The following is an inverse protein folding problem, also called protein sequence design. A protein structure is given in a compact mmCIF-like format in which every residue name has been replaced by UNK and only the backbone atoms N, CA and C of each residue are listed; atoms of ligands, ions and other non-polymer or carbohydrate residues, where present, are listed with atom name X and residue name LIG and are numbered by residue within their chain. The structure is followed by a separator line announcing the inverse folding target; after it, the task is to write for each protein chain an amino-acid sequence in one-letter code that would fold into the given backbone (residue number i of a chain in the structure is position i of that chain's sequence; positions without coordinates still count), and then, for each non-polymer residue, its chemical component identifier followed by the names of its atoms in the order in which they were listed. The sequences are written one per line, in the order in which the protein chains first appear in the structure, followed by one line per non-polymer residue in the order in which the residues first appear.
data_IF_131296979885
#
_entry.id   IF_131296979885
#
_cell.length_a   1.000
_cell.length_b   1.000
_cell.length_c   1.000
_cell.angle_alpha   90.00
_cell.angle_beta   90.00
_cell.angle_gamma   90.00
#
_symmetry.space_group_name_H-M   'P 1'
#
loop_
_entity.id
_entity.type
_entity.pdbx_description
1 polymer ?
#
# COMPACT_ATOMS: atom_id res chain seq x y z
N UNK A 1 -3.45 -21.23 42.07
CA UNK A 1 -3.30 -19.51 41.99
C UNK A 1 -2.77 -19.04 40.80
N UNK A 2 -3.89 -18.53 40.36
CA UNK A 2 -4.19 -17.38 38.98
C UNK A 2 -3.27 -17.49 37.48
N UNK A 3 -4.01 -18.17 36.73
CA UNK A 3 -4.01 -18.20 35.31
C UNK A 3 -4.67 -16.64 34.94
N UNK A 4 -3.89 -15.93 34.81
CA UNK A 4 -3.79 -14.64 34.35
C UNK A 4 -3.10 -13.65 33.50
N UNK A 5 -2.40 -14.26 32.37
CA UNK A 5 -1.24 -14.07 30.86
C UNK A 5 -2.11 -13.45 29.87
N UNK A 6 -3.55 -13.30 29.54
CA UNK A 6 -4.07 -13.33 28.39
C UNK A 6 -4.35 -11.95 27.91
N UNK A 7 -3.79 -10.88 29.20
CA UNK A 7 -4.44 -9.49 29.11
C UNK A 7 -3.70 -8.05 29.02
N UNK A 8 -2.31 -8.70 28.96
CA UNK A 8 -1.61 -7.83 28.42
C UNK A 8 -0.51 -8.20 26.84
N UNK A 9 -0.59 -7.79 25.78
CA UNK A 9 0.21 -8.15 24.73
C UNK A 9 1.51 -7.30 24.40
N UNK A 10 2.48 -8.05 24.49
CA UNK A 10 3.83 -7.43 24.52
C UNK A 10 3.56 -6.55 23.49
N UNK A 11 4.12 -5.25 23.86
CA UNK A 11 4.09 -4.00 23.14
C UNK A 11 5.58 -3.89 22.49
N UNK A 12 5.65 -3.29 21.29
CA UNK A 12 7.20 -3.10 20.13
C UNK A 12 6.67 -1.90 19.68
N UNK A 13 8.02 -0.94 19.83
CA UNK A 13 8.11 0.29 19.90
C UNK A 13 8.71 0.17 18.46
N UNK A 14 8.61 0.65 17.31
CA UNK A 14 9.71 0.86 15.99
C UNK A 14 9.04 2.70 15.31
N UNK A 15 10.05 3.55 15.71
CA UNK A 15 9.97 4.62 14.83
C UNK A 15 8.77 5.53 15.46
N UNK A 16 8.09 5.78 16.49
CA UNK A 16 6.87 6.51 16.24
C UNK A 16 5.70 5.20 16.63
N UNK A 17 5.63 3.78 16.11
CA UNK A 17 4.52 3.10 16.47
C UNK A 17 4.92 1.79 16.74
N UNK A 18 3.76 1.56 17.87
CA UNK A 18 3.32 0.87 18.68
C UNK A 18 2.92 -0.20 17.77
N UNK A 19 3.35 -1.38 18.40
CA UNK A 19 3.03 -2.80 17.70
C UNK A 19 2.90 -4.17 18.55
N UNK A 20 1.26 -4.27 18.95
CA UNK A 20 0.80 -5.49 19.58
C UNK A 20 1.71 -6.76 19.51
N UNK A 21 2.49 -7.53 19.77
CA UNK A 21 3.25 -8.82 20.07
C UNK A 21 1.91 -9.85 20.54
N UNK A 22 1.97 -10.79 19.99
CA UNK A 22 1.15 -11.71 20.76
C UNK A 22 -0.09 -11.88 20.75
N UNK A 23 -0.83 -11.02 19.39
CA UNK A 23 -2.10 -12.13 18.97
C UNK A 23 -1.72 -12.94 18.13
N UNK A 24 -1.87 -14.28 19.09
CA UNK A 24 -2.41 -15.74 18.55
C UNK A 24 -3.25 -15.84 17.26
N UNK A 25 -3.94 -14.41 17.24
CA UNK A 25 -4.92 -14.56 15.86
C UNK A 25 -4.48 -14.87 14.38
N UNK A 26 -3.53 -14.58 14.61
CA UNK A 26 -2.70 -14.75 13.35
C UNK A 26 -2.80 -16.83 12.84
N UNK A 27 -3.09 -17.07 13.65
CA UNK A 27 -3.12 -18.64 13.40
C UNK A 27 -4.83 -19.00 13.63
N UNK A 28 -5.50 -18.12 13.89
CA UNK A 28 -6.84 -18.91 13.81
C UNK A 28 -7.77 -18.66 12.41
N UNK A 29 -8.09 -19.68 11.75
CA UNK A 29 -8.73 -19.77 10.78
C UNK A 29 -9.88 -19.16 10.63
N UNK A 30 -10.13 -17.97 11.24
CA UNK A 30 -11.70 -17.64 11.13
C UNK A 30 -11.85 -15.97 11.83
N UNK A 31 -11.04 -14.95 11.35
CA UNK A 31 -11.30 -13.59 11.31
C UNK A 31 -11.51 -13.32 10.00
N UNK A 32 -13.01 -12.41 9.33
CA UNK A 32 -13.27 -11.65 8.35
C UNK A 32 -12.18 -9.97 9.06
N UNK A 33 -11.66 -9.91 7.82
CA UNK A 33 -10.51 -8.94 7.52
C UNK A 33 -11.47 -7.63 7.22
N UNK A 34 -11.79 -7.09 7.78
CA UNK A 34 -12.08 -5.44 7.63
C UNK A 34 -10.93 -4.63 7.16
N UNK A 35 -11.06 -4.91 5.67
CA UNK A 35 -9.93 -4.48 4.64
C UNK A 35 -10.50 -2.79 4.71
N UNK A 36 -9.08 -1.53 4.50
CA UNK A 36 -9.35 -0.82 3.78
C UNK A 36 -9.78 -0.88 2.19
N UNK A 37 -10.70 0.45 1.40
CA UNK A 37 -11.28 0.15 0.31
C UNK A 37 -10.44 0.15 -0.62
N UNK A 38 -9.34 1.00 -0.45
CA UNK A 38 -8.76 1.20 -1.51
C UNK A 38 -7.47 -0.49 -1.65
N UNK A 39 -7.22 -0.84 -0.16
CA UNK A 39 -6.83 -1.93 -0.42
C UNK A 39 -7.59 -3.44 -0.18
N UNK A 40 -8.64 -3.04 -0.45
CA UNK A 40 -9.97 -4.36 -0.51
C UNK A 40 -10.35 -4.23 -2.13
N UNK A 41 -10.13 -3.63 -2.88
CA UNK A 41 -10.10 -2.98 -3.72
C UNK A 41 -9.15 -3.62 -5.30
N UNK A 42 -7.95 -4.13 -3.79
CA UNK A 42 -6.24 -4.50 -4.22
C UNK A 42 -6.04 -5.69 -3.39
N UNK A 43 -7.67 -6.27 -2.91
CA UNK A 43 -7.55 -8.07 -2.22
C UNK A 43 -8.63 -8.99 -3.02
N UNK A 44 -8.96 -8.56 -4.14
CA UNK A 44 -10.52 -9.19 -4.63
C UNK A 44 -9.53 -9.62 -5.97
N UNK A 45 -9.80 -11.19 -6.24
CA UNK A 45 -9.42 -12.27 -7.21
C UNK A 45 -8.31 -12.65 -7.26
N UNK A 46 -7.83 -13.61 -6.89
CA UNK A 46 -6.37 -14.43 -7.36
C UNK A 46 -6.56 -15.34 -8.70
N UNK A 47 -5.52 -14.66 -9.46
CA UNK A 47 -4.98 -16.07 -10.12
C UNK A 47 -3.33 -16.07 -10.40
N UNK A 48 -3.25 -17.02 -9.78
CA UNK A 48 -1.87 -17.78 -10.40
C UNK A 48 -1.42 -17.70 -11.23
N UNK A 49 -0.29 -16.74 -11.49
CA UNK A 49 0.64 -17.22 -12.60
C UNK A 49 2.18 -17.05 -11.95
N UNK A 50 1.92 -18.67 -12.23
CA UNK A 50 3.70 -19.08 -11.39
C UNK A 50 4.18 -18.83 -12.92
N UNK A 51 5.21 -17.43 -12.70
CA UNK A 51 6.16 -16.67 -13.99
C UNK A 51 7.28 -17.33 -13.18
N UNK A 52 8.37 -17.94 -13.89
CA UNK A 52 9.52 -18.08 -14.31
C UNK A 52 10.59 -17.43 -13.25
N UNK A 53 11.25 -17.74 -11.57
CA UNK A 53 12.17 -17.48 -10.95
C UNK A 53 13.17 -17.21 -11.79
N UNK A 54 13.60 -16.31 -12.67
CA UNK A 54 15.41 -16.38 -12.78
C UNK A 54 16.43 -16.64 -11.80
N UNK A 55 17.07 -17.53 -12.52
CA UNK A 55 17.81 -17.76 -11.56
C UNK A 55 19.20 -16.98 -10.98
N UNK A 56 18.77 -16.52 -9.64
CA UNK A 56 19.46 -15.59 -8.81
C UNK A 56 20.28 -16.21 -8.21
N UNK A 57 21.73 -15.65 -8.77
CA UNK A 57 23.12 -16.27 -8.26
C UNK A 57 23.33 -16.31 -6.81
N UNK A 58 22.73 -17.02 -5.82
CA UNK A 58 23.00 -16.11 -4.45
C UNK A 58 24.74 -17.04 -4.26
N UNK A 59 24.72 -15.89 -3.33
CA UNK A 59 26.47 -16.35 -2.58
C UNK A 59 27.16 -17.49 -1.69
N UNK A 60 26.85 -18.19 -2.20
CA UNK A 60 27.17 -19.30 -1.09
C UNK A 60 28.88 -19.85 -1.42
N UNK A 61 29.24 -19.70 -0.04
CA UNK A 61 30.75 -19.83 0.43
C UNK A 61 30.85 -21.41 0.57
N UNK A 62 31.92 -21.48 0.97
CA UNK A 62 32.45 -22.97 2.01
C UNK A 62 32.78 -22.38 3.27
N UNK A 63 32.28 -23.44 3.81
CA UNK A 63 32.30 -22.82 5.09
C UNK A 63 32.55 -24.21 6.15
N UNK A 64 33.34 -24.14 6.93
CA UNK A 64 34.01 -25.46 7.94
C UNK A 64 33.53 -26.68 7.15
N UNK A 65 34.06 -27.01 5.95
CA UNK A 65 33.43 -28.40 5.32
C UNK A 65 32.26 -28.32 4.99
N UNK A 66 31.58 -27.27 4.74
CA UNK A 66 29.77 -27.06 4.48
C UNK A 66 29.75 -26.11 3.91
N UNK A 67 28.56 -25.76 3.16
CA UNK A 67 28.17 -24.12 2.58
C UNK A 67 27.69 -23.36 3.02
N UNK A 68 28.22 -21.85 3.29
CA UNK A 68 27.22 -21.24 3.94
C UNK A 68 26.70 -20.00 3.12
N UNK A 69 25.37 -19.65 3.38
CA UNK A 69 24.65 -18.46 2.73
C UNK A 69 24.61 -17.34 3.62
N UNK A 70 24.60 -16.52 3.34
CA UNK A 70 23.99 -14.98 4.59
C UNK A 70 23.46 -13.72 3.85
N UNK A 71 21.62 -13.74 4.07
CA UNK A 71 21.79 -12.56 3.71
C UNK A 71 20.54 -11.57 4.48
N UNK A 72 20.28 -10.80 3.92
CA UNK A 72 19.53 -9.54 5.08
C UNK A 72 17.84 -10.22 4.85
N UNK A 73 16.88 -9.98 5.73
CA UNK A 73 15.83 -10.34 5.91
C UNK A 73 15.25 -9.00 6.83
N UNK A 74 14.74 -8.24 6.03
CA UNK A 74 13.75 -7.69 7.26
C UNK A 74 12.83 -8.28 8.67
N UNK A 75 13.15 -7.85 9.60
CA UNK A 75 12.72 -8.63 10.89
C UNK A 75 11.37 -8.60 10.90
N UNK A 76 9.88 -7.84 10.17
CA UNK A 76 8.66 -8.01 10.74
C UNK A 76 8.83 -9.79 9.97
N UNK A 77 9.57 -10.29 8.97
CA UNK A 77 9.61 -11.54 8.45
C UNK A 77 9.87 -12.91 9.25
N UNK A 78 10.82 -12.61 9.86
CA UNK A 78 11.65 -13.82 11.19
C UNK A 78 10.05 -14.20 11.88
N UNK A 79 9.10 -13.97 12.14
CA UNK A 79 8.06 -14.80 12.66
C UNK A 79 7.54 -15.97 11.91
N UNK A 80 7.27 -15.37 10.56
CA UNK A 80 7.09 -16.29 9.54
C UNK A 80 8.15 -17.38 9.11
N UNK A 81 9.48 -17.29 8.76
CA UNK A 81 10.56 -17.83 8.63
C UNK A 81 10.28 -19.23 10.16
N UNK A 82 10.12 -18.54 11.39
CA UNK A 82 10.14 -19.44 12.46
C UNK A 82 8.66 -20.25 12.81
N UNK A 83 8.01 -19.68 12.39
CA UNK A 83 6.49 -20.09 12.63
C UNK A 83 6.25 -20.81 14.25
N UNK A 84 5.09 -20.75 14.48
CA UNK A 84 4.78 -21.44 15.97
C UNK A 84 5.71 -22.47 16.66
N UNK A 85 5.81 -22.14 17.57
CA UNK A 85 6.57 -23.03 18.63
C UNK A 85 7.89 -23.60 17.54
N UNK A 86 8.40 -22.90 16.67
CA UNK A 86 9.72 -22.63 15.69
C UNK A 86 9.19 -24.31 14.86
N UNK A 87 7.82 -24.34 14.47
CA UNK A 87 7.49 -25.79 13.25
C UNK A 87 7.67 -25.30 11.55
N UNK A 88 8.17 -24.21 11.45
CA UNK A 88 8.03 -23.71 9.68
C UNK A 88 9.60 -23.43 9.73
N UNK A 89 10.62 -23.04 11.02
CA UNK A 89 11.70 -23.61 10.58
C UNK A 89 12.39 -25.23 10.21
N UNK A 90 11.66 -25.76 11.78
CA UNK A 90 12.40 -27.33 11.72
C UNK A 90 11.58 -27.74 10.22
N UNK A 91 10.92 -27.50 9.64
CA UNK A 91 10.00 -28.21 8.54
C UNK A 91 11.34 -27.78 7.36
N UNK A 92 11.43 -26.33 7.34
CA UNK A 92 12.33 -26.09 6.70
C UNK A 92 13.66 -26.71 6.17
N UNK A 93 14.46 -26.70 7.88
CA UNK A 93 15.20 -27.39 7.61
C UNK A 93 15.71 -28.63 7.38
N UNK A 94 14.34 -29.74 7.83
CA UNK A 94 14.56 -31.25 7.81
C UNK A 94 13.90 -31.07 5.84
N UNK A 95 13.52 -30.69 4.87
CA UNK A 95 13.02 -30.34 3.67
C UNK A 95 14.17 -30.27 3.20
N UNK A 96 15.04 -29.48 3.73
CA UNK A 96 16.23 -28.95 2.95
C UNK A 96 17.61 -29.58 3.51
N UNK A 97 17.37 -29.96 4.20
CA UNK A 97 18.94 -30.69 5.50
C UNK A 97 20.18 -29.57 5.51
N UNK A 98 19.40 -28.14 5.79
CA UNK A 98 20.32 -27.08 6.40
C UNK A 98 19.68 -26.72 7.64
N UNK A 99 20.71 -25.83 8.44
CA UNK A 99 20.45 -25.11 10.04
C UNK A 99 19.62 -23.33 8.74
N UNK A 100 19.16 -22.70 9.74
CA UNK A 100 18.87 -21.81 9.58
C UNK A 100 18.86 -21.03 10.63
N UNK A 101 19.46 -20.35 10.95
CA UNK A 101 19.87 -19.29 12.08
C UNK A 101 19.45 -18.05 12.08
N UNK A 102 18.46 -17.57 13.11
CA UNK A 102 18.03 -16.26 12.84
C UNK A 102 17.72 -15.24 14.07
N UNK A 103 18.30 -14.10 13.73
CA UNK A 103 19.12 -13.10 14.73
C UNK A 103 17.95 -13.15 16.15
N UNK A 104 18.47 -13.21 17.34
CA UNK A 104 17.09 -13.08 18.33
C UNK A 104 16.44 -11.97 18.52
N UNK A 105 15.36 -11.71 19.06
CA UNK A 105 14.89 -10.28 19.72
C UNK A 105 15.66 -9.41 20.23
N UNK A 106 15.90 -8.54 19.13
CA UNK A 106 16.30 -7.26 20.15
C UNK A 106 17.76 -7.39 19.36
N UNK A 107 18.55 -7.95 18.73
CA UNK A 107 19.67 -8.25 18.02
C UNK A 107 19.53 -7.74 16.40
N UNK A 108 20.21 -7.34 16.05
CA UNK A 108 20.49 -6.92 14.25
C UNK A 108 21.47 -8.02 13.81
N UNK A 109 20.41 -8.87 12.22
CA UNK A 109 21.82 -9.23 12.15
C UNK A 109 20.90 -9.75 10.36
N UNK A 110 22.21 -10.59 9.56
CA UNK A 110 21.31 -11.79 8.38
C UNK A 110 21.01 -13.02 9.18
N UNK A 111 19.87 -13.75 8.28
CA UNK A 111 20.12 -14.92 8.36
C UNK A 111 21.01 -15.35 7.36
N UNK A 112 21.36 -16.76 8.64
CA UNK A 112 22.04 -17.25 8.40
C UNK A 112 21.99 -19.19 7.66
N UNK A 113 22.04 -19.44 6.75
CA UNK A 113 21.97 -21.27 6.15
C UNK A 113 23.23 -21.81 5.94
N UNK A 114 23.26 -22.83 6.41
CA UNK A 114 24.50 -24.08 6.43
C UNK A 114 23.86 -25.27 6.17
N UNK A 115 24.47 -25.64 5.13
CA UNK A 115 24.00 -27.14 4.29
C UNK A 115 25.24 -27.69 3.76
N UNK A 116 25.12 -29.42 4.32
CA UNK A 116 26.02 -29.89 3.32
C UNK A 116 26.61 -29.79 1.80
N UNK A 117 25.77 -28.96 1.05
CA UNK A 117 25.92 -29.12 -0.66
C UNK A 117 25.77 -27.51 -0.64
N UNK A 118 25.57 -27.14 -2.01
CA UNK A 118 25.63 -25.14 -2.25
C UNK A 118 23.93 -25.48 -2.77
N UNK A 119 23.79 -26.39 -3.15
CA UNK A 119 22.40 -26.85 -3.67
C UNK A 119 21.47 -26.92 -2.84
N UNK A 120 21.72 -27.70 -1.61
CA UNK A 120 20.74 -27.80 -0.55
C UNK A 120 20.61 -26.48 0.46
N UNK A 121 21.97 -25.63 0.16
CA UNK A 121 21.74 -24.21 0.45
C UNK A 121 20.81 -23.13 -0.07
N UNK A 122 20.65 -23.48 -1.88
CA UNK A 122 20.16 -22.69 -2.51
C UNK A 122 18.46 -22.96 -2.55
N UNK A 123 18.50 -23.93 -2.17
CA UNK A 123 16.73 -24.59 -2.18
C UNK A 123 16.04 -24.19 -0.73
N UNK A 124 17.33 -23.62 0.98
CA UNK A 124 16.59 -23.50 1.48
C UNK A 124 16.07 -22.30 1.40
N UNK A 125 17.08 -21.19 0.70
CA UNK A 125 17.12 -19.84 0.00
C UNK A 125 15.85 -19.64 -0.58
N UNK A 126 15.90 -20.38 -1.59
CA UNK A 126 13.89 -19.80 -2.64
C UNK A 126 12.75 -20.64 -1.49
N UNK A 127 12.92 -21.49 -0.99
CA UNK A 127 11.76 -22.13 0.37
C UNK A 127 11.58 -20.78 0.95
N UNK A 128 12.26 -20.29 1.73
CA UNK A 128 12.09 -18.87 2.81
C UNK A 128 11.86 -17.74 1.50
N UNK A 129 12.54 -17.48 0.28
CA UNK A 129 12.01 -16.55 -0.55
C UNK A 129 10.35 -16.94 -0.91
N UNK A 130 9.92 -17.58 -1.04
CA UNK A 130 8.54 -18.45 -1.46
C UNK A 130 7.48 -17.73 -0.43
N UNK A 131 8.31 -18.81 0.97
CA UNK A 131 7.39 -18.51 2.37
C UNK A 131 7.19 -16.26 2.57
N UNK A 132 8.59 -16.09 1.93
CA UNK A 132 8.33 -14.56 1.90
C UNK A 132 6.99 -13.73 1.08
N UNK A 133 7.27 -14.30 -0.16
CA UNK A 133 6.40 -13.83 -1.00
C UNK A 133 4.49 -13.84 -0.62
N UNK A 134 4.27 -14.92 -0.39
CA UNK A 134 3.25 -15.28 0.17
C UNK A 134 2.56 -14.83 1.81
N UNK A 135 3.99 -14.63 2.53
CA UNK A 135 3.49 -14.19 3.66
C UNK A 135 3.25 -12.26 3.80
N UNK A 136 4.34 -11.10 2.34
CA UNK A 136 4.29 -10.36 2.31
C UNK A 136 2.51 -10.11 2.10
N UNK A 137 1.59 -11.30 1.38
CA UNK A 137 0.87 -10.61 0.79
C UNK A 137 -0.82 -10.62 2.11
N UNK A 138 -0.03 -11.24 3.13
CA UNK A 138 -0.86 -11.11 4.65
C UNK A 138 -0.87 -9.41 5.37
N UNK A 139 0.09 -8.78 4.99
CA UNK A 139 1.10 -7.50 5.14
C UNK A 139 -0.44 -6.45 4.46
N UNK A 140 -0.65 -5.47 5.76
CA UNK A 140 -1.32 -4.40 5.21
C UNK A 140 -0.83 -3.27 4.58
N UNK A 141 -1.04 -2.54 3.81
CA UNK A 141 -0.35 -1.51 2.90
C UNK A 141 -0.25 -0.89 4.40
N UNK A 142 0.88 -0.25 3.68
CA UNK A 142 2.27 0.73 4.80
C UNK A 142 2.35 2.42 4.08
N UNK A 143 2.65 2.47 3.01
CA UNK A 143 2.52 3.51 2.06
C UNK A 143 2.04 3.53 0.65
N UNK A 144 1.66 4.31 -0.15
CA UNK A 144 1.55 4.30 -1.16
C UNK A 144 2.33 5.65 -2.34
N UNK A 145 1.91 5.45 -3.47
CA UNK A 145 2.51 6.30 -4.54
C UNK A 145 1.71 7.56 -5.07
N UNK A 146 1.89 8.65 -4.70
CA UNK A 146 0.59 9.73 -5.09
C UNK A 146 1.40 11.30 -5.85
N UNK A 147 0.29 11.40 -6.68
CA UNK A 147 0.48 12.98 -7.02
C UNK A 147 -0.43 13.89 -5.68
N UNK A 148 0.03 14.89 -4.89
CA UNK A 148 -0.87 15.68 -4.20
C UNK A 148 -2.02 16.43 -4.91
N UNK A 149 -2.97 16.43 -4.93
CA UNK A 149 -3.74 17.34 -5.58
C UNK A 149 -4.85 18.40 -4.60
N UNK A 150 -3.95 18.64 -3.66
CA UNK A 150 -4.26 19.43 -2.31
C UNK A 150 -3.92 21.36 -2.66
N UNK A 151 -3.54 21.98 -3.96
CA UNK A 151 -3.12 22.93 -4.04
C UNK A 151 -4.74 23.61 -4.22
N UNK A 152 -4.52 25.27 -4.03
CA UNK A 152 -5.43 25.98 -3.73
C UNK A 152 -6.90 25.85 -4.87
N UNK A 153 -6.13 26.10 -5.79
CA UNK A 153 -6.98 25.93 -6.85
C UNK A 153 -8.66 25.20 -6.68
N UNK A 154 -7.81 23.31 -6.54
CA UNK A 154 -8.45 22.41 -6.39
C UNK A 154 -9.29 22.28 -5.18
N UNK A 155 -9.05 22.53 -3.90
CA UNK A 155 -9.56 23.01 -2.82
C UNK A 155 -10.45 23.84 -2.73
N UNK A 156 -10.64 25.35 -3.44
CA UNK A 156 -11.06 25.92 -3.71
C UNK A 156 -12.95 25.36 -4.47
N UNK A 157 -12.34 24.98 -4.98
CA UNK A 157 -13.55 23.95 -6.13
C UNK A 157 -14.33 23.30 -5.47
N UNK A 158 -13.25 22.21 -4.43
CA UNK A 158 -13.85 21.05 -4.20
C UNK A 158 -15.12 21.65 -2.70
N UNK A 159 -14.52 22.59 -1.98
CA UNK A 159 -15.35 23.48 -1.08
C UNK A 159 -16.60 23.94 -1.25
N UNK A 160 -16.65 24.61 -2.91
CA UNK A 160 -17.96 25.18 -3.24
C UNK A 160 -18.73 23.65 -3.51
N UNK A 161 -18.18 22.36 -4.10
CA UNK A 161 -18.49 21.64 -4.37
C UNK A 161 -19.62 20.74 -3.03
N UNK A 162 -18.68 20.66 -1.95
CA UNK A 162 -19.32 20.42 -0.79
C UNK A 162 -20.23 21.47 -0.33
N UNK A 163 -20.03 22.58 -0.12
CA UNK A 163 -21.27 23.74 -0.08
C UNK A 163 -22.26 23.34 -0.76
N UNK A 164 -22.40 23.32 -2.28
CA UNK A 164 -23.07 22.65 -3.09
C UNK A 164 -24.09 21.95 -2.43
N UNK A 165 -23.40 20.48 -2.44
CA UNK A 165 -23.99 19.34 -1.98
C UNK A 165 -24.65 19.32 -0.71
N UNK A 166 -24.56 19.91 0.20
CA UNK A 166 -25.06 19.76 1.14
C UNK A 166 -26.27 21.43 1.73
N UNK A 167 -26.05 22.27 0.75
CA UNK A 167 -27.14 23.26 0.60
C UNK A 167 -28.00 22.79 -0.21
N UNK A 168 -28.62 21.60 -0.92
CA UNK A 168 -29.59 20.80 -1.88
C UNK A 168 -30.43 21.07 -1.01
N UNK A 169 -31.72 21.66 -1.39
CA UNK A 169 -33.04 21.69 -1.14
C UNK A 169 -34.14 20.38 -0.34
N UNK A 170 -33.36 19.23 -1.51
CA UNK A 170 -33.77 17.90 -0.40
C UNK A 170 -32.47 17.11 -0.14
N UNK A 171 -32.75 16.62 1.49
CA UNK A 171 -32.12 15.90 1.78
C UNK A 171 -31.69 14.55 1.09
N UNK A 172 -30.57 14.04 0.75
CA UNK A 172 -29.86 12.66 0.01
C UNK A 172 -29.09 11.64 1.42
N UNK A 173 -29.99 10.71 1.07
CA UNK A 173 -29.64 9.48 2.19
C UNK A 173 -28.20 9.23 2.79
N UNK A 174 -27.87 9.47 4.01
CA UNK A 174 -26.54 9.51 4.22
C UNK A 174 -25.60 10.38 3.46
N UNK A 175 -26.08 11.17 2.96
CA UNK A 175 -24.91 12.53 2.83
C UNK A 175 -25.17 13.48 3.64
N UNK A 176 -23.66 12.87 4.10
CA UNK A 176 -23.15 14.26 5.93
C UNK A 176 -21.84 14.60 5.76
N UNK A 177 -21.58 15.52 5.93
CA UNK A 177 -20.47 16.59 6.46
C UNK A 177 -19.76 15.45 6.69
N UNK A 178 -19.13 14.55 7.30
CA UNK A 178 -18.06 13.81 7.68
C UNK A 178 -17.65 12.96 6.83
N UNK A 179 -18.61 12.64 5.75
CA UNK A 179 -18.07 11.79 4.74
C UNK A 179 -17.11 12.95 4.04
N UNK A 180 -17.01 13.66 3.39
CA UNK A 180 -16.29 14.58 2.75
C UNK A 180 -14.68 14.26 2.99
N UNK A 181 -14.07 14.42 2.02
CA UNK A 181 -12.54 14.29 2.12
C UNK A 181 -11.66 15.49 2.61
N UNK A 182 -11.18 15.39 3.44
CA UNK A 182 -10.01 16.67 4.07
C UNK A 182 -9.29 17.43 2.81
N UNK A 183 -9.58 18.05 2.66
CA UNK A 183 -9.20 19.08 1.45
C UNK A 183 -7.48 18.97 1.53
N UNK A 184 -6.74 19.14 2.78
CA UNK A 184 -5.47 18.77 3.02
C UNK A 184 -5.06 17.54 2.27
N UNK A 185 -6.05 16.56 2.24
CA UNK A 185 -5.28 15.53 2.25
C UNK A 185 -6.23 14.57 0.71
N UNK A 186 -6.45 15.63 -0.33
CA UNK A 186 -6.49 15.13 -1.24
C UNK A 186 -5.42 14.74 -1.99
N UNK A 187 -5.50 13.71 -2.85
CA UNK A 187 -4.88 13.17 -4.03
C UNK A 187 -4.92 12.19 -5.16
N UNK A 188 -4.13 12.06 -5.95
CA UNK A 188 -3.87 10.78 -6.59
C UNK A 188 -3.37 9.63 -6.18
N UNK A 189 -3.60 8.81 -6.10
CA UNK A 189 -3.03 7.22 -5.46
C UNK A 189 -2.54 6.59 -6.92
N UNK A 190 -1.61 6.18 -7.24
CA UNK A 190 -1.04 5.79 -8.74
C UNK A 190 -0.74 4.03 -8.26
N UNK A 191 -0.47 3.91 -6.82
CA UNK A 191 -0.25 2.45 -6.23
C UNK A 191 0.14 1.86 -4.77
N UNK A 192 -0.07 0.93 -4.08
CA UNK A 192 -0.24 0.98 -2.52
C UNK A 192 1.13 0.11 -2.66
N UNK A 193 1.66 0.27 -1.53
CA UNK A 193 3.04 0.00 -0.84
C UNK A 193 3.10 -0.93 0.25
N UNK A 194 4.01 -1.94 0.24
CA UNK A 194 4.06 -2.85 1.64
C UNK A 194 5.41 -3.02 2.13
N UNK A 195 5.93 -1.57 2.87
CA UNK A 195 7.48 -1.01 2.81
C UNK A 195 7.50 -1.42 4.29
N UNK A 196 8.53 -2.48 4.67
CA UNK A 196 8.19 -2.98 6.24
C UNK A 196 9.65 -2.65 7.33
N UNK A 197 10.57 -1.64 6.55
CA UNK A 197 11.59 -0.80 7.32
C UNK A 197 12.05 -0.07 6.46
N UNK A 198 13.56 0.47 7.17
CA UNK A 198 13.94 1.69 6.23
C UNK A 198 14.83 1.44 5.21
N UNK A 199 15.23 -0.20 4.83
CA UNK A 199 15.83 -0.68 3.44
C UNK A 199 14.99 -0.36 2.53
N UNK A 200 13.66 -1.00 2.35
CA UNK A 200 12.99 -1.04 1.65
C UNK A 200 12.29 0.46 1.32
N UNK A 201 12.17 1.41 2.33
CA UNK A 201 11.64 2.94 2.30
C UNK A 201 12.61 3.48 1.64
N UNK A 202 14.54 3.21 1.50
CA UNK A 202 15.06 3.71 0.72
C UNK A 202 14.88 3.03 -1.23
N UNK A 203 15.12 1.69 -0.97
CA UNK A 203 14.88 0.94 -2.04
C UNK A 203 13.53 1.67 -2.86
N UNK A 204 12.57 2.08 -2.56
CA UNK A 204 11.04 2.51 -2.94
C UNK A 204 11.43 3.99 -3.16
N UNK A 205 12.19 4.70 -2.58
CA UNK A 205 12.86 6.19 -3.10
C UNK A 205 13.82 6.29 -3.93
N UNK A 206 14.56 4.67 -4.25
CA UNK A 206 15.31 5.17 -4.80
C UNK A 206 14.38 4.79 -6.51
N UNK A 207 13.63 3.77 -6.27
CA UNK A 207 12.94 3.22 -7.36
C UNK A 207 12.02 4.64 -7.81
N UNK A 208 11.39 5.57 -7.13
CA UNK A 208 10.81 6.72 -7.57
C UNK A 208 12.13 7.35 -8.45
N UNK A 209 13.05 7.49 -7.98
CA UNK A 209 14.27 8.58 -8.73
C UNK A 209 14.34 7.40 -10.15
N UNK A 210 14.41 6.34 -10.30
CA UNK A 210 14.92 5.81 -11.24
C UNK A 210 13.26 6.41 -12.35
N UNK A 211 11.57 5.88 -11.85
CA UNK A 211 11.22 6.43 -12.48
C UNK A 211 10.93 8.01 -13.18
N UNK A 212 11.35 9.00 -12.42
CA UNK A 212 11.81 10.54 -12.60
C UNK A 212 12.45 10.63 -13.90
N UNK A 213 13.59 10.13 -13.98
CA UNK A 213 14.84 10.15 -14.99
C UNK A 213 14.24 9.14 -16.52
N UNK A 214 13.51 8.11 -16.00
CA UNK A 214 13.26 6.71 -17.25
C UNK A 214 11.98 7.31 -17.77
N UNK A 215 10.81 7.44 -17.06
CA UNK A 215 9.56 7.88 -17.70
C UNK A 215 8.79 9.19 -17.24
N UNK A 216 9.18 10.05 -16.21
CA UNK A 216 8.66 11.37 -16.17
C UNK A 216 9.30 12.27 -17.04
N UNK A 217 10.61 12.24 -16.99
CA UNK A 217 11.51 13.21 -17.82
C UNK A 217 11.42 13.44 -19.14
N UNK A 218 11.14 12.18 -19.62
CA UNK A 218 11.14 11.96 -20.78
C UNK A 218 9.55 12.67 -21.67
N UNK A 219 8.69 12.01 -20.81
CA UNK A 219 7.43 12.36 -21.19
C UNK A 219 7.15 13.89 -21.00
N UNK A 220 7.54 14.52 -19.93
CA UNK A 220 7.53 16.27 -19.71
C UNK A 220 8.40 16.75 -21.09
N UNK A 221 9.68 15.96 -21.43
CA UNK A 221 10.74 16.74 -22.17
C UNK A 221 9.36 17.09 -23.96
N UNK A 222 8.86 15.94 -24.21
CA UNK A 222 8.25 14.97 -25.54
C UNK A 222 7.13 16.03 -25.38
N UNK A 223 6.07 16.25 -24.17
CA UNK A 223 4.70 16.47 -23.92
C UNK A 223 4.49 17.91 -23.44
N UNK A 224 5.80 18.60 -23.16
CA UNK A 224 5.96 20.00 -22.38
C UNK A 224 5.02 19.59 -20.65
N UNK A 225 5.06 21.27 -20.08
CA UNK A 225 4.74 20.78 -18.30
C UNK A 225 3.63 20.21 -18.91
N UNK A 226 3.01 19.26 -17.81
CA UNK A 226 1.85 18.84 -17.72
C UNK A 226 0.69 19.19 -17.30
N UNK A 227 -0.17 19.58 -17.97
CA UNK A 227 -1.22 20.57 -17.28
C UNK A 227 -2.45 19.23 -17.22
N UNK A 228 -3.06 19.33 -15.82
CA UNK A 228 -4.14 18.67 -15.30
C UNK A 228 -5.19 19.34 -14.75
N UNK A 229 -6.51 18.72 -14.97
CA UNK A 229 -7.50 19.36 -15.14
C UNK A 229 -8.69 18.31 -14.16
N UNK A 230 -9.15 18.61 -13.29
CA UNK A 230 -10.05 17.96 -12.18
C UNK A 230 -11.06 17.99 -12.31
N UNK A 231 -12.04 17.12 -13.16
CA UNK A 231 -13.53 17.63 -13.64
C UNK A 231 -14.36 16.67 -13.48
N UNK A 232 -15.31 16.92 -12.91
CA UNK A 232 -16.66 15.71 -13.62
C UNK A 232 -16.52 14.59 -11.72
N UNK A 233 -17.57 14.27 -11.54
CA UNK A 233 -17.47 13.17 -10.75
C UNK A 233 -17.86 12.06 -11.09
N UNK A 234 -17.55 10.38 -9.96
CA UNK A 234 -18.33 9.33 -10.53
C UNK A 234 -17.96 8.80 -9.31
N UNK A 235 -18.07 7.60 -9.03
CA UNK A 235 -18.54 6.35 -8.14
C UNK A 235 -17.46 5.04 -7.94
N UNK A 236 -16.98 4.87 -6.72
CA UNK A 236 -17.19 3.17 -7.27
C UNK A 236 -18.08 2.24 -6.81
N UNK A 237 -17.97 1.46 -7.54
CA UNK A 237 -19.31 0.24 -7.35
C UNK A 237 -20.38 0.68 -8.18
N UNK A 238 -21.34 -0.05 -8.73
CA UNK A 238 -22.54 -0.40 -9.71
C UNK A 238 -23.91 0.73 -9.91
N UNK A 239 -24.11 0.51 -8.02
CA UNK A 239 -25.35 1.52 -7.88
C UNK A 239 -25.32 2.77 -7.36
N UNK A 240 -25.97 3.82 -8.02
CA UNK A 240 -25.29 5.53 -7.70
C UNK A 240 -26.39 5.40 -6.53
N UNK A 241 -27.38 4.76 -6.08
CA UNK A 241 -28.07 4.96 -4.67
C UNK A 241 -27.24 4.19 -3.53
N UNK A 242 -26.25 3.60 -3.98
CA UNK A 242 -25.65 2.90 -2.45
C UNK A 242 -24.21 3.21 -2.55
N UNK A 243 -23.81 4.60 -2.79
CA UNK A 243 -22.61 4.45 -3.02
C UNK A 243 -21.44 4.49 -1.67
N UNK A 244 -20.17 4.03 -1.63
CA UNK A 244 -19.59 4.19 -0.48
C UNK A 244 -18.16 5.22 -0.92
N UNK A 245 -17.52 5.26 -2.10
CA UNK A 245 -16.59 6.20 -2.36
C UNK A 245 -17.35 7.12 -3.87
N UNK A 246 -16.90 8.33 -3.77
CA UNK A 246 -17.22 9.09 -5.01
C UNK A 246 -16.48 10.08 -5.24
N UNK A 247 -15.62 9.88 -5.94
CA UNK A 247 -14.59 10.80 -6.82
C UNK A 247 -14.48 11.58 -7.78
N UNK A 248 -13.27 12.66 -7.83
CA UNK A 248 -13.11 13.46 -8.99
C UNK A 248 -12.21 12.41 -10.18
N UNK A 249 -12.81 13.27 -11.40
CA UNK A 249 -11.62 12.35 -12.39
C UNK A 249 -10.41 13.79 -12.78
N UNK A 250 -9.74 13.24 -13.31
CA UNK A 250 -8.36 14.14 -13.84
C UNK A 250 -8.16 13.56 -15.11
N UNK A 251 -7.98 15.05 -15.47
CA UNK A 251 -7.76 14.33 -17.46
C UNK A 251 -6.23 14.61 -17.42
N UNK A 252 -5.33 15.00 -18.55
CA UNK A 252 -4.40 15.19 -19.05
C UNK A 252 -4.51 15.19 -20.56
N UNK A 253 -3.95 16.50 -21.37
CA UNK A 253 -3.56 16.15 -22.70
C UNK A 253 -3.11 15.09 -23.54
N UNK A 254 -3.92 14.27 -24.41
CA UNK A 254 -3.39 13.03 -24.34
C UNK A 254 -3.40 11.35 -24.09
N UNK A 255 -3.75 12.19 -22.82
CA UNK A 255 -3.44 10.92 -21.72
C UNK A 255 -2.31 10.44 -21.04
N UNK A 256 -1.25 11.42 -21.58
CA UNK A 256 -0.02 11.46 -20.77
C UNK A 256 0.06 11.10 -19.54
N UNK A 257 -0.81 11.51 -18.44
CA UNK A 257 -0.98 11.25 -17.03
C UNK A 257 -0.84 9.89 -17.02
N UNK A 258 -1.97 9.29 -17.89
CA UNK A 258 -1.94 7.27 -17.45
C UNK A 258 -1.03 6.82 -17.62
N UNK A 259 -0.20 7.07 -18.81
CA UNK A 259 0.62 6.16 -19.47
C UNK A 259 1.63 6.25 -18.16
N UNK A 260 1.93 7.78 -18.01
CA UNK A 260 2.80 7.38 -16.81
C UNK A 260 2.60 6.80 -15.28
N UNK A 261 1.31 7.06 -14.89
CA UNK A 261 0.58 5.84 -14.10
C UNK A 261 1.03 4.94 -13.96
N UNK A 262 1.06 4.18 -15.27
CA UNK A 262 0.73 2.60 -15.20
C UNK A 262 1.91 2.81 -15.67
N UNK A 263 2.96 3.04 -16.53
CA UNK A 263 4.85 2.36 -16.01
C UNK A 263 5.15 2.86 -14.92
N UNK A 264 4.77 3.82 -14.23
CA UNK A 264 5.62 3.26 -12.49
C UNK A 264 4.61 2.72 -11.54
N UNK A 265 3.33 2.23 -12.23
CA UNK A 265 2.94 0.93 -11.62
C UNK A 265 3.59 -0.28 -11.84
N UNK A 266 4.08 -0.31 -13.37
CA UNK A 266 4.09 -1.41 -14.10
C UNK A 266 5.36 -1.88 -13.55
N UNK A 267 6.85 -0.68 -12.86
CA UNK A 267 7.96 -0.60 -12.88
C UNK A 267 8.20 -1.47 -11.50
N UNK A 268 7.01 -0.78 -9.88
CA UNK A 268 7.08 -1.19 -9.05
C UNK A 268 6.46 -2.22 -8.52
N UNK A 269 5.77 -2.78 -9.68
CA UNK A 269 5.06 -4.06 -9.57
C UNK A 269 6.76 -5.38 -10.07
N UNK A 270 7.27 -4.72 -11.08
CA UNK A 270 8.32 -5.71 -11.49
C UNK A 270 9.88 -5.49 -10.46
N UNK A 271 9.69 -4.93 -9.93
CA UNK A 271 10.70 -4.76 -8.94
C UNK A 271 10.16 -5.35 -7.63
N UNK A 272 8.81 -5.67 -7.28
CA UNK A 272 8.55 -6.77 -6.29
C UNK A 272 7.65 -5.59 -5.45
N UNK A 273 7.81 -4.23 -5.29
CA UNK A 273 7.05 -3.94 -4.20
C UNK A 273 5.45 -2.93 -4.50
N UNK A 274 5.00 -3.63 -5.09
CA UNK A 274 3.51 -3.71 -5.82
C UNK A 274 2.92 -4.43 -6.04
N UNK A 275 1.57 -4.85 -5.60
CA UNK A 275 0.73 -5.17 -6.05
C UNK A 275 -0.08 -4.64 -7.46
N UNK A 276 -0.45 -5.56 -8.56
CA UNK A 276 -1.44 -5.07 -9.36
C UNK A 276 -2.41 -6.31 -9.29
N UNK A 277 -3.45 -5.20 -9.52
CA UNK A 277 -5.12 -6.02 -8.95
C UNK A 277 -5.81 -5.65 -10.33
N UNK A 278 -5.17 -4.62 -11.66
CA UNK A 278 -5.75 -4.10 -12.95
C UNK A 278 -4.65 -4.02 -13.72
N UNK A 279 -4.56 -4.01 -14.70
CA UNK A 279 -3.87 -3.89 -16.17
C UNK A 279 -3.40 -1.85 -15.82
N UNK A 280 -4.34 -1.62 -15.36
CA UNK A 280 -4.35 -0.12 -15.64
C UNK A 280 -4.37 0.79 -14.19
N UNK A 281 -3.94 1.59 -14.05
CA UNK A 281 -4.11 2.71 -12.91
C UNK A 281 -5.02 3.43 -12.53
N UNK A 282 -6.20 2.73 -11.73
CA UNK A 282 -7.47 4.06 -11.44
C UNK A 282 -7.48 4.98 -10.96
N UNK A 283 -6.69 6.05 -11.81
CA UNK A 283 -6.43 8.14 -11.47
C UNK A 283 -7.84 8.28 -11.04
N UNK A 284 -7.65 8.72 -9.65
CA UNK A 284 -9.05 9.44 -9.13
C UNK A 284 -8.54 9.78 -7.60
N UNK A 285 -9.28 10.96 -7.54
CA UNK A 285 -9.39 11.84 -6.44
C UNK A 285 -10.70 11.49 -5.23
N UNK A 286 -10.33 10.96 -4.34
CA UNK A 286 -11.43 10.57 -3.52
C UNK A 286 -12.87 12.10 -2.61
N UNK A 287 -13.60 12.19 -3.19
CA UNK A 287 -14.30 13.17 -2.81
C UNK A 287 -14.81 13.11 -1.46
N UNK A 288 -15.87 12.01 -1.39
CA UNK A 288 -16.23 11.51 -0.62
C UNK A 288 -16.03 10.12 -0.34
N UNK A 289 -16.02 9.29 1.58
CA UNK A 289 -16.31 8.52 1.44
C UNK A 289 -16.65 7.90 2.74
N UNK A 290 -17.61 7.14 2.64
CA UNK A 290 -18.29 6.37 4.22
C UNK A 290 -17.80 5.86 5.41
N UNK A 291 -16.25 5.96 4.94
CA UNK A 291 -15.22 5.40 6.28
C UNK A 291 -15.26 6.55 6.78
N UNK A 292 -15.05 7.81 6.42
CA UNK A 292 -14.60 9.19 7.05
C UNK A 292 -15.53 9.52 8.38
N UNK A 293 -16.75 8.61 8.49
CA UNK A 293 -18.13 8.80 9.07
C UNK A 293 -17.40 7.98 11.12
N UNK A 294 -16.18 6.76 10.76
CA UNK A 294 -16.13 6.24 11.35
C UNK A 294 -14.55 6.79 11.91
N UNK A 295 -14.01 6.84 12.83
CA UNK A 295 -12.49 7.55 13.39
C UNK A 295 -11.95 6.07 13.38
N UNK A 296 -11.01 6.30 12.79
CA UNK A 296 -9.96 5.07 12.17
C UNK A 296 -9.44 3.62 13.13
N UNK A 297 -9.48 3.95 13.91
CA UNK A 297 -9.76 3.35 15.46
C UNK A 297 -10.44 2.05 15.53
N UNK A 298 -11.67 2.76 15.37
CA UNK A 298 -13.47 2.58 15.49
C UNK A 298 -13.47 1.62 14.58
N UNK A 299 -13.18 1.66 13.46
CA UNK A 299 -13.41 1.27 12.21
C UNK A 299 -13.85 -0.36 11.67
N UNK A 300 -12.81 -0.96 12.86
CA UNK A 300 -12.81 -2.16 13.23
C UNK A 300 -14.38 -3.07 13.69
N UNK A 301 -14.69 -3.98 12.29
CA UNK A 301 -16.24 -4.48 12.35
C UNK A 301 -17.37 -3.44 12.61
N UNK A 302 -17.33 -2.19 11.92
CA UNK A 302 -18.06 -1.64 12.01
C UNK A 302 -18.73 -1.54 10.42
N UNK A 303 -20.54 -1.28 11.00
CA UNK A 303 -21.44 -1.68 9.96
C UNK A 303 -21.32 -0.39 9.16
N UNK A 304 -20.81 -0.73 7.48
CA UNK A 304 -20.68 0.68 6.96
C UNK A 304 -22.12 1.33 6.07
N UNK A 305 -22.82 2.18 6.19
CA UNK A 305 -23.41 2.54 5.92
C UNK A 305 -23.92 3.46 4.17
N UNK A 306 -23.83 3.38 3.35
CA UNK A 306 -23.90 3.54 1.98
C UNK A 306 -24.28 5.02 2.05
N UNK A 307 -24.45 5.74 0.83
CA UNK A 307 -25.20 7.35 0.63
C UNK A 307 -25.53 7.13 -1.01
N UNK A 308 -26.52 7.98 -1.01
CA UNK A 308 -27.58 7.87 -2.81
C UNK A 308 -26.48 9.42 -3.30
N UNK A 309 -25.82 8.95 -4.22
CA UNK A 309 -25.09 9.91 -5.07
C UNK A 309 -25.98 10.27 -6.50
N UNK A 310 -27.26 9.82 -6.21
CA UNK A 310 -27.79 9.69 -7.86
C UNK A 310 -27.87 11.03 -8.03
N UNK A 311 -28.36 12.25 -7.44
CA UNK A 311 -28.57 13.58 -7.00
C UNK A 311 -27.56 14.11 -7.62
N UNK A 312 -26.29 13.84 -6.73
CA UNK A 312 -24.80 14.44 -6.90
C UNK A 312 -24.35 14.38 -8.05
N UNK A 313 -24.39 12.93 -8.54
CA UNK A 313 -24.02 12.87 -10.35
C UNK A 313 -24.54 13.09 -11.13
N UNK A 314 -25.74 13.61 -11.12
CA UNK A 314 -26.45 14.70 -11.90
C UNK A 314 -26.32 15.80 -12.03
N UNK A 315 -26.37 16.12 -10.87
CA UNK A 315 -25.89 18.05 -10.96
C UNK A 315 -24.58 18.65 -10.65
N UNK A 316 -23.96 17.51 -10.90
CA UNK A 316 -22.05 17.61 -10.64
C UNK A 316 -21.50 17.02 -11.66
N UNK A 317 -22.28 16.57 -12.37
CA UNK A 317 -21.73 15.72 -13.78
C UNK A 317 -20.33 15.93 -14.08
N UNK A 318 -20.17 17.60 -14.70
CA UNK A 318 -19.09 18.59 -15.26
C UNK A 318 -18.64 19.00 -14.29
N UNK A 319 -18.42 19.48 -12.87
CA UNK A 319 -17.87 20.43 -12.11
C UNK A 319 -16.69 20.76 -12.67
N UNK A 320 -16.09 21.27 -12.62
CA UNK A 320 -14.52 21.75 -12.53
C UNK A 320 -14.05 22.10 -11.29
N UNK A 321 -13.33 21.19 -11.02
CA UNK A 321 -12.58 21.83 -9.35
C UNK A 321 -11.10 22.46 -9.45
N UNK A 322 -10.73 22.41 -10.68
CA UNK A 322 -9.53 23.26 -10.44
C UNK A 322 -8.40 22.35 -11.74
N UNK A 323 -7.34 23.14 -12.22
CA UNK A 323 -6.27 23.03 -12.91
C UNK A 323 -4.79 23.03 -12.08
N UNK A 324 -4.02 22.57 -12.37
CA UNK A 324 -2.88 22.08 -11.67
C UNK A 324 -1.34 21.31 -12.47
N UNK A 325 -0.78 21.69 -12.44
CA UNK A 325 0.87 21.63 -13.47
C UNK A 325 1.32 20.35 -12.86
N UNK A 326 1.80 18.51 -12.92
CA UNK A 326 1.82 18.09 -12.26
C UNK A 326 3.83 18.58 -11.79
N UNK A 327 4.06 18.86 -10.21
CA UNK A 327 5.13 19.33 -10.00
C UNK A 327 5.91 18.00 -8.81
N UNK A 328 5.40 17.52 -8.39
CA UNK A 328 5.71 16.42 -7.73
C UNK A 328 5.20 15.26 -7.54
N UNK A 329 5.44 13.84 -7.12
CA UNK A 329 4.81 12.37 -6.55
C UNK A 329 5.51 12.25 -5.38
N UNK A 330 5.03 11.78 -4.58
CA UNK A 330 4.88 11.52 -3.03
C UNK A 330 5.34 9.92 -2.90
N UNK A 331 5.81 9.04 -2.07
CA UNK A 331 6.08 8.18 -1.49
C UNK A 331 5.45 8.72 -0.26
N UNK A 332 4.10 8.10 0.58
CA UNK A 332 3.39 8.69 1.48
C UNK A 332 3.04 7.69 2.63
N UNK A 333 3.40 7.76 3.67
CA UNK A 333 2.49 7.16 4.70
C UNK A 333 1.68 6.85 4.92
N UNK A 334 0.67 5.59 4.80
CA UNK A 334 -0.79 5.74 5.48
C UNK A 334 -0.99 5.52 6.67
N UNK A 335 -2.15 6.06 7.30
CA UNK A 335 -2.63 6.50 8.38
C UNK A 335 -1.26 7.59 8.92
N UNK A 336 -1.03 8.40 8.34
CA UNK A 336 0.11 9.36 9.12
C UNK A 336 -0.46 11.02 8.47
N UNK A 337 0.09 11.71 9.83
CA UNK A 337 -0.12 12.92 9.41
C UNK A 337 1.28 14.43 10.16
N UNK A 338 1.48 14.86 8.64
CA UNK A 338 2.38 15.60 9.06
C UNK A 338 2.01 16.98 9.30
N UNK A 339 2.72 18.07 9.65
CA UNK A 339 2.38 19.77 10.00
C UNK A 339 1.56 20.06 9.49
N UNK A 340 1.61 20.24 8.01
CA UNK A 340 1.09 21.16 7.20
C UNK A 340 -0.63 20.16 6.95
N UNK A 341 -0.98 18.87 7.84
CA UNK A 341 -2.18 18.21 7.47
C UNK A 341 -1.85 17.24 6.16
N UNK A 342 -0.86 17.29 5.39
CA UNK A 342 -0.66 15.97 4.27
C UNK A 342 -0.25 14.83 5.06
N UNK A 343 0.13 13.77 4.50
CA UNK A 343 0.32 12.65 4.69
C UNK A 343 1.80 12.75 5.43
N UNK A 344 2.57 12.17 5.98
CA UNK A 344 4.15 12.14 6.30
C UNK A 344 5.04 11.42 4.83
N UNK A 345 5.77 12.54 4.19
CA UNK A 345 6.85 11.67 3.26
C UNK A 345 7.37 10.94 3.48
N UNK A 346 7.91 9.91 2.93
CA UNK A 346 8.90 9.10 2.87
C UNK A 346 9.94 9.15 1.90
N UNK A 347 9.72 9.91 1.02
CA UNK A 347 10.41 10.04 -0.07
C UNK A 347 9.40 11.22 -1.47
N UNK A 348 10.11 11.89 -1.94
CA UNK A 348 9.64 12.74 -3.14
C UNK A 348 10.15 13.32 -4.06
N UNK A 349 9.72 13.32 -5.34
CA UNK A 349 10.34 13.95 -6.84
C UNK A 349 9.81 14.70 -6.77
N UNK A 350 10.37 16.17 -7.52
CA UNK A 350 10.13 16.72 -8.83
C UNK A 350 10.29 16.53 -10.02
N UNK A 351 9.19 16.77 -10.82
CA UNK A 351 8.70 16.46 -11.97
C UNK A 351 9.17 18.15 -13.24
#
# INVERSE_FOLDING_TARGET
MDNNSTLRPELVWIDGRCYRFGDSGVWSKDRGTAVYQEESMYLEDDYDSDEDSASEEFDVQPYNGRFKHTFYLAKPFFPFVIGTKGSTRKRLETETSTSIQIPKLGQNGDIVLVGPTRQKVILARQRIDNLIKTSRKKLHYTHFISIPTNCESVQNGFQKFKESVLAANEPMRGVEEEIFQNPKKMHLTIGMLVLVDSIEREEAVRALEHCKENIIAPAILKNGPLLLTVQGVDYMNDDPAEVNVLYAKVYSKDNVLQEIADQISDYFFDIGFLRKDADKVNLHITLMNTKFRIPEDERRGAKRETFDATKILKAHKDTKFGEFTLSTIHISQLHSQSSNGYYEITGSIIC
#
